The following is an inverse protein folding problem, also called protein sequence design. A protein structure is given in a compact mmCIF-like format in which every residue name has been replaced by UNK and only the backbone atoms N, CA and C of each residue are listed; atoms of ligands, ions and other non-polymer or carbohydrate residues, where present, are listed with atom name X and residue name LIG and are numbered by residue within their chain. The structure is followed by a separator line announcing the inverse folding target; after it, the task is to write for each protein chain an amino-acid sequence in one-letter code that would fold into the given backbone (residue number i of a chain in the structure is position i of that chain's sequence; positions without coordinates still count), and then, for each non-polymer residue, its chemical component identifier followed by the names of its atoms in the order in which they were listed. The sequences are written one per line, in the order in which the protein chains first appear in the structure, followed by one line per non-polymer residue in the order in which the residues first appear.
data_IF_660384432031
#
_entry.id   IF_660384432031
#
_cell.length_a   1.000
_cell.length_b   1.000
_cell.length_c   1.000
_cell.angle_alpha   90.00
_cell.angle_beta   90.00
_cell.angle_gamma   90.00
#
_symmetry.space_group_name_H-M   'P 1'
#
loop_
_entity.id
_entity.type
_entity.pdbx_description
1 polymer ?
#
# COMPACT_ATOMS: atom_id res chain seq x y z
N UNK A 1 12.79 -19.23 -29.19
CA UNK A 1 13.64 -17.85 -28.51
C UNK A 1 12.70 -17.05 -28.28
N UNK A 2 12.09 -16.92 -26.90
CA UNK A 2 10.92 -15.74 -27.04
C UNK A 2 11.72 -14.48 -26.78
N UNK A 3 11.46 -13.37 -27.92
CA UNK A 3 11.66 -11.82 -27.29
C UNK A 3 11.49 -11.74 -26.20
N UNK A 4 12.71 -11.15 -25.06
CA UNK A 4 12.62 -10.85 -23.79
C UNK A 4 11.94 -9.65 -23.34
N UNK A 5 11.58 -8.87 -24.87
CA UNK A 5 11.51 -7.25 -25.04
C UNK A 5 10.06 -6.79 -24.65
N UNK A 6 9.30 -8.10 -24.70
CA UNK A 6 7.27 -7.88 -25.12
C UNK A 6 6.70 -9.14 -24.66
N UNK A 7 6.40 -8.64 -23.02
CA UNK A 7 6.04 -9.95 -22.26
C UNK A 7 4.25 -10.44 -22.92
N UNK A 8 3.62 -10.09 -23.82
CA UNK A 8 2.20 -10.04 -24.59
C UNK A 8 2.28 -9.59 -26.17
N UNK A 9 1.52 -10.04 -26.72
CA UNK A 9 1.03 -10.05 -28.31
C UNK A 9 -0.52 -8.98 -28.77
N UNK A 10 -1.21 -9.69 -27.47
CA UNK A 10 -2.80 -9.50 -27.70
C UNK A 10 -2.63 -7.73 -27.45
N UNK A 11 -3.22 -7.78 -28.59
CA UNK A 11 -3.61 -5.58 -28.66
C UNK A 11 -5.23 -5.63 -28.14
N UNK A 12 -5.43 -5.43 -26.81
CA UNK A 12 -6.80 -5.31 -26.20
C UNK A 12 -7.78 -4.13 -26.06
N UNK A 13 -6.92 -3.13 -26.51
CA UNK A 13 -7.07 -2.06 -27.22
C UNK A 13 -7.79 -1.65 -28.75
N UNK A 14 -7.49 -2.91 -29.62
CA UNK A 14 -7.26 -2.73 -30.85
C UNK A 14 -6.79 -1.94 -31.79
N UNK A 15 -6.14 -1.91 -32.80
CA UNK A 15 -4.84 -1.25 -33.50
C UNK A 15 -5.21 0.24 -33.84
N UNK A 16 -4.16 0.37 -32.61
CA UNK A 16 -3.25 2.01 -33.10
C UNK A 16 -3.36 2.33 -34.73
N UNK A 17 -3.64 3.03 -35.48
CA UNK A 17 -3.49 2.97 -36.87
C UNK A 17 -1.79 3.38 -36.91
N UNK A 18 -1.12 3.45 -37.73
CA UNK A 18 0.18 2.96 -37.94
C UNK A 18 1.28 4.02 -37.32
N UNK A 19 0.53 5.57 -36.70
CA UNK A 19 1.16 6.33 -36.60
C UNK A 19 0.85 6.77 -34.95
N UNK A 20 0.02 6.17 -34.79
CA UNK A 20 -0.29 6.89 -32.90
C UNK A 20 0.32 5.80 -32.40
N UNK A 21 1.20 7.09 -32.00
CA UNK A 21 1.89 7.05 -30.51
C UNK A 21 1.26 6.64 -29.13
N UNK A 22 1.97 5.78 -28.63
CA UNK A 22 1.13 5.37 -26.98
C UNK A 22 0.64 6.68 -26.06
N UNK A 23 1.65 7.58 -26.42
CA UNK A 23 0.71 9.11 -25.84
C UNK A 23 -0.53 9.41 -25.43
N UNK A 24 -1.52 9.03 -26.48
CA UNK A 24 -3.37 8.64 -26.20
C UNK A 24 -3.20 8.25 -24.90
N UNK A 25 -2.54 7.18 -24.51
CA UNK A 25 -3.01 5.97 -23.16
C UNK A 25 -2.09 6.61 -21.64
N UNK A 26 -1.48 7.80 -21.82
CA UNK A 26 -0.97 8.29 -20.88
C UNK A 26 -1.67 9.21 -20.27
N UNK A 27 -1.78 9.65 -18.62
CA UNK A 27 -2.76 10.91 -18.10
C UNK A 27 -2.06 12.22 -19.09
N UNK A 28 -3.23 13.76 -18.38
CA UNK A 28 -3.42 14.19 -18.98
C UNK A 28 -2.31 15.07 -18.87
N UNK A 29 -1.55 14.90 -16.97
CA UNK A 29 -0.77 15.56 -16.85
C UNK A 29 -0.57 14.64 -15.62
N UNK A 30 1.45 14.87 -15.29
CA UNK A 30 1.78 14.11 -13.80
C UNK A 30 2.76 15.42 -13.10
N UNK A 31 2.47 14.90 -11.64
CA UNK A 31 3.80 15.76 -10.65
C UNK A 31 5.30 15.39 -10.82
N UNK A 32 5.95 16.47 -11.38
CA UNK A 32 7.49 15.80 -11.61
C UNK A 32 8.04 16.23 -10.11
N UNK A 33 9.69 15.29 -10.14
CA UNK A 33 9.94 15.67 -8.94
C UNK A 33 10.26 17.10 -8.15
N UNK A 34 10.08 18.14 -8.75
CA UNK A 34 9.91 19.69 -8.61
C UNK A 34 8.83 20.14 -7.89
N UNK A 35 7.80 19.38 -7.88
CA UNK A 35 6.28 19.35 -7.68
C UNK A 35 5.86 20.35 -8.74
N UNK A 36 6.46 20.52 -10.17
CA UNK A 36 5.90 21.07 -11.21
C UNK A 36 4.85 20.18 -12.24
N UNK A 37 3.67 20.93 -12.25
CA UNK A 37 3.13 20.20 -13.44
C UNK A 37 3.80 19.69 -14.74
N UNK A 38 3.73 18.44 -15.16
CA UNK A 38 4.85 18.15 -16.51
C UNK A 38 3.56 17.53 -17.20
N UNK A 39 3.82 17.47 -18.75
CA UNK A 39 3.17 16.71 -19.44
C UNK A 39 4.01 15.12 -19.67
N UNK A 40 3.24 13.89 -19.38
CA UNK A 40 3.71 12.87 -19.42
C UNK A 40 4.82 12.51 -20.83
N UNK A 41 4.46 12.91 -21.90
CA UNK A 41 5.07 12.93 -23.13
C UNK A 41 6.31 13.25 -23.29
N UNK A 42 6.89 14.42 -22.46
CA UNK A 42 7.73 15.23 -22.65
C UNK A 42 8.91 14.67 -21.96
N UNK A 43 8.82 14.02 -20.64
CA UNK A 43 9.23 13.48 -19.86
C UNK A 43 8.42 11.97 -18.60
N UNK A 44 8.85 11.13 -20.00
CA UNK A 44 8.27 10.00 -19.70
C UNK A 44 9.46 8.95 -18.99
N UNK A 45 10.58 9.32 -18.67
CA UNK A 45 11.45 8.29 -17.94
C UNK A 45 10.74 8.73 -16.23
N UNK A 46 10.76 10.06 -16.15
CA UNK A 46 10.61 11.36 -14.49
C UNK A 46 8.60 10.32 -14.34
N UNK A 47 7.97 10.30 -15.99
CA UNK A 47 6.57 10.15 -15.23
C UNK A 47 6.61 8.57 -14.74
N UNK A 48 7.44 7.46 -15.86
CA UNK A 48 7.14 5.93 -15.03
C UNK A 48 7.84 6.00 -13.91
N UNK A 49 8.58 6.46 -13.32
CA UNK A 49 9.60 6.36 -12.24
C UNK A 49 8.36 7.02 -10.87
N UNK A 50 7.61 8.20 -11.17
CA UNK A 50 6.30 8.65 -10.43
C UNK A 50 5.36 7.71 -10.66
N UNK A 51 5.22 6.97 -11.77
CA UNK A 51 3.63 6.01 -11.93
C UNK A 51 3.85 5.03 -11.38
N UNK A 52 5.34 3.87 -11.33
CA UNK A 52 5.41 2.88 -10.59
C UNK A 52 6.11 3.26 -9.72
N UNK A 53 6.21 4.20 -9.20
CA UNK A 53 6.72 4.43 -7.83
C UNK A 53 6.23 3.21 -6.30
N UNK A 54 7.28 2.94 -5.72
CA UNK A 54 7.21 1.71 -4.55
C UNK A 54 7.85 1.90 -3.54
N UNK A 55 8.53 3.01 -3.86
CA UNK A 55 9.50 3.82 -2.56
C UNK A 55 9.32 3.38 -1.51
N UNK A 56 8.12 4.07 -1.29
CA UNK A 56 7.57 4.04 0.42
C UNK A 56 6.97 2.75 1.43
N UNK A 57 6.98 1.75 -0.14
CA UNK A 57 6.67 0.27 1.00
C UNK A 57 8.15 -0.42 1.14
N UNK A 58 9.11 0.15 -0.65
CA UNK A 58 10.38 -0.50 -0.40
C UNK A 58 11.29 -0.22 0.76
N UNK A 59 10.86 0.79 1.55
CA UNK A 59 11.68 1.20 2.63
C UNK A 59 10.66 0.60 4.11
N UNK A 60 9.70 -0.32 3.62
CA UNK A 60 9.03 -1.16 4.84
C UNK A 60 9.32 -2.45 4.16
N UNK A 61 10.23 -3.25 3.20
CA UNK A 61 9.98 -4.37 2.62
C UNK A 61 10.26 -5.24 3.59
N UNK A 62 11.59 -5.35 4.89
CA UNK A 62 11.71 -5.82 5.63
C UNK A 62 10.57 -5.91 6.60
N UNK A 63 9.36 -5.45 6.79
CA UNK A 63 8.63 -5.83 7.58
C UNK A 63 7.30 -5.65 6.95
N UNK A 64 6.98 -5.64 5.68
CA UNK A 64 6.01 -6.52 4.89
C UNK A 64 5.02 -7.17 5.44
N UNK A 65 5.93 -8.06 5.58
CA UNK A 65 5.59 -9.62 6.40
C UNK A 65 4.24 -9.67 7.56
N UNK A 66 4.41 -8.65 8.40
CA UNK A 66 3.38 -8.26 9.45
C UNK A 66 2.26 -7.55 8.74
N UNK A 67 2.04 -7.21 7.51
CA UNK A 67 0.99 -6.21 6.94
C UNK A 67 -0.08 -7.26 6.13
N UNK A 68 1.09 -8.52 5.19
CA UNK A 68 0.08 -9.20 4.67
C UNK A 68 1.10 -10.95 4.29
N UNK A 69 0.61 -11.87 3.86
CA UNK A 69 1.05 -12.99 3.65
C UNK A 69 1.50 -13.15 2.21
N UNK A 70 2.66 -13.91 1.88
CA UNK A 70 2.95 -14.21 0.27
C UNK A 70 1.85 -15.29 -0.09
N UNK A 71 1.31 -14.61 -1.03
CA UNK A 71 -0.09 -14.77 -1.18
C UNK A 71 -0.58 -14.20 -2.66
N UNK A 72 -1.44 -15.12 -3.99
CA UNK A 72 -1.73 -14.14 -4.79
C UNK A 72 -2.50 -13.65 -4.29
N UNK A 73 -3.48 -12.12 -5.05
CA UNK A 73 -4.89 -11.91 -4.94
C UNK A 73 -5.70 -12.34 -5.22
N UNK A 74 -6.74 -12.12 -4.40
CA UNK A 74 -7.96 -12.77 -4.44
C UNK A 74 -8.92 -12.33 -5.37
N UNK A 75 -9.88 -13.14 -6.19
CA UNK A 75 -10.59 -12.64 -7.02
C UNK A 75 -11.25 -11.01 -6.48
N UNK A 76 -11.52 -10.34 -7.75
CA UNK A 76 -12.85 -8.99 -7.08
C UNK A 76 -14.05 -9.49 -6.35
N UNK A 77 -14.63 -10.52 -6.97
CA UNK A 77 -16.26 -11.02 -6.18
C UNK A 77 -15.76 -11.63 -4.94
N UNK A 78 -14.80 -12.56 -4.53
CA UNK A 78 -14.52 -12.77 -3.11
C UNK A 78 -14.22 -11.34 -2.24
N UNK A 79 -13.73 -10.53 -2.73
CA UNK A 79 -13.62 -8.88 -1.92
C UNK A 79 -14.94 -8.28 -1.54
N UNK A 80 -16.10 -8.16 -2.79
CA UNK A 80 -17.31 -7.59 -2.56
C UNK A 80 -18.05 -8.77 -1.29
N UNK A 81 -17.46 -10.32 -1.81
CA UNK A 81 -18.31 -10.81 -0.25
C UNK A 81 -17.96 -11.01 0.97
N UNK A 82 -16.76 -10.75 0.95
CA UNK A 82 -16.20 -10.03 2.51
C UNK A 82 -16.61 -8.66 2.73
N UNK A 83 -17.55 -8.10 2.07
CA UNK A 83 -18.03 -7.00 2.27
C UNK A 83 -17.11 -5.40 2.11
N UNK A 84 -16.05 -5.78 1.46
CA UNK A 84 -15.25 -4.54 0.78
C UNK A 84 -15.32 -3.85 -0.54
N UNK A 85 -15.30 -2.44 0.16
CA UNK A 85 -15.88 -1.93 -0.99
C UNK A 85 -14.55 -1.08 -1.75
N UNK A 86 -14.75 -1.12 -3.51
CA UNK A 86 -13.52 -1.09 -3.99
C UNK A 86 -13.46 0.67 -4.18
N UNK A 87 -12.02 1.15 -4.25
CA UNK A 87 -11.98 2.15 -4.43
C UNK A 87 -10.74 2.90 -4.94
N UNK A 88 -11.26 3.73 -6.50
CA UNK A 88 -9.96 3.76 -7.08
C UNK A 88 -9.06 4.77 -6.75
N UNK A 89 -7.61 4.72 -6.54
CA UNK A 89 -6.59 4.75 -6.51
C UNK A 89 -5.38 4.98 -7.74
N UNK A 90 -4.69 6.62 -7.82
CA UNK A 90 -3.76 6.44 -8.96
C UNK A 90 -2.34 6.14 -8.44
N UNK A 91 -2.19 5.66 -7.63
CA UNK A 91 -0.82 5.92 -6.33
C UNK A 91 -0.54 4.37 -6.58
N UNK A 92 0.53 3.78 -7.54
CA UNK A 92 0.85 2.57 -7.51
C UNK A 92 1.08 1.56 -6.23
N UNK A 93 1.83 2.56 -4.76
CA UNK A 93 2.18 1.74 -3.26
C UNK A 93 0.68 1.07 -2.88
N UNK A 94 -0.37 2.18 -3.01
CA UNK A 94 -1.82 1.72 -2.70
C UNK A 94 -2.55 0.73 -3.17
N UNK A 95 -1.85 0.39 -4.33
CA UNK A 95 -2.61 -0.84 -4.84
C UNK A 95 -2.82 -2.24 -4.04
N UNK A 96 -3.87 -2.79 -3.80
CA UNK A 96 -4.12 -3.81 -3.01
C UNK A 96 -4.14 -3.27 -1.35
N UNK A 97 -4.01 -2.10 -1.18
CA UNK A 97 -4.28 -1.89 0.54
C UNK A 97 -5.84 -1.66 0.68
N UNK A 98 -5.89 -2.38 1.65
CA UNK A 98 -7.07 -2.37 2.40
C UNK A 98 -7.43 -1.50 3.90
N UNK A 99 -8.39 -0.72 4.36
CA UNK A 99 -8.56 -0.16 5.29
C UNK A 99 -9.49 -0.96 6.16
N UNK A 100 -9.46 -0.67 7.65
CA UNK A 100 -9.94 -1.34 8.55
C UNK A 100 -11.75 -1.01 8.12
N UNK A 101 -11.78 -0.29 7.61
CA UNK A 101 -13.65 -0.04 7.73
C UNK A 101 -13.80 -0.72 5.97
N UNK A 102 -13.23 -1.65 5.37
CA UNK A 102 -13.46 -2.13 4.49
C UNK A 102 -13.69 -1.55 3.27
N UNK A 103 -12.61 -0.43 2.92
CA UNK A 103 -12.42 0.19 1.70
C UNK A 103 -11.35 -0.82 1.61
N UNK A 104 -11.02 -1.06 -0.06
CA UNK A 104 -9.85 -1.43 -0.93
C UNK A 104 -9.71 -0.71 -1.95
N UNK A 105 -8.18 0.01 -1.82
CA UNK A 105 -7.64 0.77 -2.40
C UNK A 105 -7.15 -0.28 -4.17
N UNK A 106 -7.91 0.00 -5.39
CA UNK A 106 -7.43 -0.50 -6.51
C UNK A 106 -6.53 0.96 -7.43
N UNK A 107 -5.66 0.46 -8.24
CA UNK A 107 -5.24 1.19 -9.06
C UNK A 107 -5.59 0.53 -10.37
N UNK A 108 -6.90 1.43 -11.24
CA UNK A 108 -6.73 1.12 -12.53
C UNK A 108 -5.79 0.86 -13.24
N UNK A 109 -6.57 -0.10 -14.25
CA UNK A 109 -5.25 -0.39 -15.46
C UNK A 109 -4.98 0.56 -16.24
N UNK A 110 -3.96 1.56 -16.40
CA UNK A 110 -3.49 2.00 -17.04
C UNK A 110 -3.31 1.15 -18.88
N UNK A 111 -3.70 2.82 -19.60
CA UNK A 111 -3.85 1.86 -20.96
C UNK A 111 -2.39 1.67 -21.35
N UNK A 112 -1.48 2.67 -21.56
CA UNK A 112 0.25 2.66 -21.81
C UNK A 112 0.52 1.30 -21.59
N UNK A 113 0.29 0.61 -20.45
CA UNK A 113 0.69 -1.01 -19.83
C UNK A 113 0.02 -2.23 -20.96
N UNK A 114 -0.91 -1.84 -21.66
CA UNK A 114 -1.81 -2.55 -22.62
C UNK A 114 -1.26 -2.36 -24.02
N UNK A 115 -0.64 -1.26 -24.18
CA UNK A 115 0.42 -1.27 -25.35
C UNK A 115 1.94 -2.31 -25.45
N UNK A 116 1.63 -3.10 -26.64
CA UNK A 116 3.28 -4.26 -26.77
C UNK A 116 4.26 -3.23 -26.87
N UNK A 117 4.23 -2.17 -27.98
CA UNK A 117 5.08 -1.38 -28.68
C UNK A 117 5.76 -0.58 -27.28
N UNK A 118 5.37 -0.36 -25.87
CA UNK A 118 5.31 0.74 -25.06
C UNK A 118 6.49 0.28 -24.03
N UNK A 119 6.30 -1.61 -24.22
CA UNK A 119 7.25 -2.16 -23.24
C UNK A 119 8.51 -2.52 -23.93
N UNK A 120 8.46 -2.32 -25.29
CA UNK A 120 9.54 -2.56 -25.73
C UNK A 120 10.36 -1.30 -26.12
N UNK A 121 9.98 -0.26 -25.81
CA UNK A 121 10.87 1.09 -25.88
C UNK A 121 11.15 1.63 -24.58
N UNK A 122 10.34 1.57 -23.49
CA UNK A 122 10.22 2.00 -22.14
C UNK A 122 10.60 1.11 -21.21
N UNK A 123 10.53 -0.50 -21.03
CA UNK A 123 11.03 -1.09 -20.28
C UNK A 123 11.68 -2.06 -20.71
N UNK A 124 11.89 -2.19 -21.82
CA UNK A 124 13.31 -3.30 -22.24
C UNK A 124 14.67 -2.22 -21.86
N UNK A 125 15.56 -3.02 -21.20
CA UNK A 125 16.76 -2.99 -20.70
C UNK A 125 17.64 -2.81 -22.69
N UNK A 126 18.25 -1.93 -23.20
CA UNK A 126 18.76 -1.97 -23.90
C UNK A 126 19.77 -3.44 -24.34
N UNK A 127 20.54 -3.85 -25.74
CA UNK A 127 21.12 -4.95 -25.55
C UNK A 127 22.54 -4.81 -25.07
N UNK A 128 23.31 -3.58 -24.95
CA UNK A 128 24.30 -2.91 -24.56
C UNK A 128 24.04 -2.90 -22.92
N UNK A 129 22.82 -2.84 -22.28
CA UNK A 129 22.60 -3.11 -21.02
C UNK A 129 23.88 -3.94 -20.28
N UNK A 130 24.65 -3.73 -18.99
CA UNK A 130 25.50 -4.72 -18.34
C UNK A 130 24.44 -5.78 -17.64
N UNK A 131 23.33 -5.34 -17.07
CA UNK A 131 22.10 -5.83 -16.40
C UNK A 131 21.49 -7.10 -17.10
N UNK A 132 22.30 -7.83 -18.28
CA UNK A 132 22.15 -9.13 -18.71
C UNK A 132 23.08 -10.05 -18.48
N UNK A 133 23.97 -9.56 -17.68
CA UNK A 133 25.40 -10.83 -18.06
C UNK A 133 25.72 -10.58 -16.35
N UNK A 134 24.95 -10.55 -15.49
CA UNK A 134 25.43 -10.69 -14.37
C UNK A 134 24.40 -10.28 -13.22
N UNK A 135 23.60 -11.63 -12.61
CA UNK A 135 23.46 -11.78 -11.04
C UNK A 135 23.69 -11.14 -9.73
N UNK A 136 24.72 -10.21 -10.08
CA UNK A 136 25.21 -9.45 -8.75
C UNK A 136 25.70 -8.29 -9.03
N UNK A 137 25.11 -7.35 -9.94
CA UNK A 137 24.71 -5.89 -9.80
C UNK A 137 23.24 -5.30 -9.69
N UNK A 138 23.10 -4.31 -8.76
CA UNK A 138 22.11 -3.80 -8.84
C UNK A 138 21.10 -3.25 -10.48
N UNK A 139 19.93 -3.79 -10.37
CA UNK A 139 19.02 -4.16 -11.30
C UNK A 139 19.47 -2.62 -11.99
N UNK A 140 19.02 -2.92 -13.13
CA UNK A 140 18.69 -1.18 -14.17
C UNK A 140 17.22 -0.96 -13.87
N UNK A 141 17.91 0.67 -13.60
CA UNK A 141 16.25 1.45 -12.97
C UNK A 141 15.01 0.50 -13.89
N UNK A 142 15.08 0.86 -15.70
CA UNK A 142 14.34 0.14 -16.33
C UNK A 142 13.94 -1.53 -16.31
N UNK A 143 14.76 -2.25 -15.58
CA UNK A 143 14.55 -3.67 -15.37
C UNK A 143 13.38 -3.75 -14.19
N UNK A 144 13.94 -2.39 -12.66
CA UNK A 144 12.88 -2.21 -11.78
C UNK A 144 11.42 -2.10 -12.34
N UNK A 145 11.26 -0.83 -13.29
CA UNK A 145 10.26 -0.50 -13.37
C UNK A 145 9.30 -1.76 -14.45
N UNK A 146 10.06 -2.54 -15.41
CA UNK A 146 9.31 -3.67 -15.84
C UNK A 146 8.92 -4.56 -14.79
N UNK A 147 9.67 -5.09 -13.80
CA UNK A 147 9.28 -5.85 -12.41
C UNK A 147 8.50 -5.53 -11.96
N UNK A 148 7.85 -4.07 -11.36
CA UNK A 148 6.71 -3.40 -10.87
C UNK A 148 5.36 -3.59 -11.70
N UNK A 149 5.78 -3.30 -13.38
CA UNK A 149 4.61 -3.82 -14.06
C UNK A 149 3.95 -4.90 -14.33
N UNK A 150 5.24 -5.98 -14.36
CA UNK A 150 4.84 -7.41 -14.52
C UNK A 150 4.14 -7.88 -13.31
N UNK A 151 4.63 -7.60 -11.99
CA UNK A 151 3.76 -7.56 -11.15
C UNK A 151 2.45 -6.57 -11.00
N UNK A 152 2.23 -6.13 -11.19
CA UNK A 152 0.92 -5.06 -11.52
C UNK A 152 0.24 -6.13 -12.72
N UNK A 153 0.55 -6.68 -13.54
CA UNK A 153 -0.28 -6.92 -14.65
C UNK A 153 -0.58 -8.56 -13.81
N UNK A 154 0.04 -9.10 -13.68
CA UNK A 154 0.00 -10.23 -12.74
C UNK A 154 -1.33 -9.97 -11.48
N UNK A 155 -1.05 -9.18 -10.66
CA UNK A 155 -2.29 -9.11 -9.84
C UNK A 155 -3.40 -8.59 -10.61
N UNK A 156 -3.32 -8.18 -11.44
CA UNK A 156 -4.67 -7.80 -12.35
C UNK A 156 -5.51 -9.40 -13.06
N UNK A 157 -4.32 -10.08 -13.01
CA UNK A 157 -4.71 -11.20 -14.07
C UNK A 157 -5.36 -12.48 -12.61
N UNK A 158 -4.71 -11.97 -11.41
CA UNK A 158 -5.54 -13.00 -10.15
C UNK A 158 -6.98 -12.09 -9.97
N UNK A 159 -7.02 -10.75 -9.86
CA UNK A 159 -8.30 -9.96 -9.42
C UNK A 159 -9.38 -10.41 -10.43
N UNK A 160 -8.99 -10.19 -11.82
CA UNK A 160 -9.82 -10.76 -12.71
C UNK A 160 -10.37 -12.03 -13.53
N UNK A 161 -10.01 -13.67 -12.37
CA UNK A 161 -10.19 -14.66 -12.92
C UNK A 161 -11.61 -15.12 -13.18
N UNK A 162 -12.66 -15.00 -12.94
CA UNK A 162 -14.02 -15.19 -13.41
C UNK A 162 -14.53 -14.11 -14.30
N UNK A 163 -15.39 -14.83 -14.93
CA UNK A 163 -16.76 -13.86 -16.21
C UNK A 163 -17.12 -12.51 -14.68
N UNK A 164 -17.59 -12.80 -13.78
CA UNK A 164 -18.43 -12.07 -12.64
C UNK A 164 -17.26 -10.81 -12.39
N UNK A 165 -16.01 -11.62 -12.18
CA UNK A 165 -14.98 -10.72 -12.05
C UNK A 165 -14.42 -9.26 -12.84
N UNK A 166 -14.75 -10.05 -14.15
CA UNK A 166 -14.28 -8.93 -15.02
C UNK A 166 -15.66 -7.62 -15.44
N UNK A 167 -16.66 -8.42 -15.07
CA UNK A 167 -18.19 -7.67 -14.89
C UNK A 167 -17.94 -6.64 -13.78
N UNK A 168 -17.36 -7.05 -12.67
CA UNK A 168 -17.29 -5.92 -11.22
C UNK A 168 -15.98 -5.06 -11.71
N UNK A 169 -14.97 -5.59 -12.61
CA UNK A 169 -13.97 -4.85 -12.80
C UNK A 169 -14.42 -3.68 -14.02
N UNK A 170 -15.46 -3.76 -14.90
CA UNK A 170 -15.98 -3.16 -15.51
C UNK A 170 -16.91 -2.14 -15.27
N UNK A 171 -17.65 -2.41 -13.70
CA UNK A 171 -18.54 -1.59 -13.52
C UNK A 171 -18.08 -0.72 -12.37
N UNK A 172 -16.84 -0.70 -11.93
CA UNK A 172 -15.85 -0.01 -11.08
C UNK A 172 -14.82 1.05 -11.82
N UNK A 173 -15.18 0.92 -13.31
CA UNK A 173 -14.14 1.36 -14.11
C UNK A 173 -12.70 1.09 -13.84
N UNK A 174 -12.20 -0.10 -13.51
CA UNK A 174 -10.73 -1.02 -13.07
C UNK A 174 -10.53 -1.04 -14.36
N UNK A 175 -10.78 -1.45 -15.75
CA UNK A 175 -10.14 -1.89 -17.03
C UNK A 175 -10.41 -0.54 -17.93
N UNK A 176 -9.67 -0.28 -18.79
CA UNK A 176 -9.79 0.74 -19.42
C UNK A 176 -10.79 0.05 -20.96
N UNK A 177 -11.61 1.32 -21.56
CA UNK A 177 -12.43 1.28 -22.45
C UNK A 177 -11.68 1.62 -23.74
N UNK A 178 -11.94 0.88 -25.00
CA UNK A 178 -11.42 1.01 -26.15
C UNK A 178 -11.10 2.21 -26.89
N UNK A 179 -11.38 2.44 -27.64
CA UNK A 179 -10.86 4.12 -28.28
C UNK A 179 -12.22 4.46 -29.05
N UNK A 180 -13.51 3.20 -29.29
CA UNK A 180 -14.62 3.51 -29.86
C UNK A 180 -15.38 3.69 -28.67
N UNK A 181 -14.85 3.69 -27.34
CA UNK A 181 -15.64 3.57 -26.10
C UNK A 181 -16.10 2.15 -25.79
N UNK A 182 -16.11 1.12 -26.94
CA UNK A 182 -16.60 -0.06 -26.40
C UNK A 182 -15.68 -1.16 -25.11
N UNK A 183 -16.10 -1.90 -24.20
CA UNK A 183 -15.70 -2.51 -23.40
C UNK A 183 -15.04 -3.39 -23.87
N UNK A 184 -13.79 -3.82 -23.66
CA UNK A 184 -12.99 -5.27 -23.75
C UNK A 184 -13.69 -6.14 -23.69
N UNK A 185 -13.43 -7.39 -24.51
CA UNK A 185 -14.08 -8.55 -24.11
C UNK A 185 -13.62 -9.64 -23.61
N UNK A 186 -14.36 -10.36 -22.93
CA UNK A 186 -14.16 -11.81 -22.09
C UNK A 186 -12.84 -12.18 -22.70
N UNK A 187 -13.35 -12.44 -24.31
CA UNK A 187 -12.54 -13.46 -24.66
C UNK A 187 -10.94 -12.87 -25.32
N UNK A 188 -10.69 -11.69 -25.36
CA UNK A 188 -9.24 -10.95 -25.57
C UNK A 188 -8.82 -11.07 -24.18
N UNK A 189 -9.75 -10.69 -22.95
CA UNK A 189 -8.95 -10.56 -21.77
C UNK A 189 -8.38 -11.97 -21.43
N UNK A 190 -9.08 -13.26 -21.80
CA UNK A 190 -8.56 -13.95 -21.30
C UNK A 190 -6.97 -14.56 -22.79
N UNK A 191 -7.20 -13.84 -23.38
CA UNK A 191 -6.41 -14.63 -24.27
C UNK A 191 -4.94 -13.67 -24.03
N UNK A 192 -5.08 -12.23 -23.49
CA UNK A 192 -3.93 -11.83 -22.67
C UNK A 192 -3.30 -12.11 -21.50
N UNK A 193 -4.49 -12.84 -20.53
CA UNK A 193 -3.70 -13.21 -18.80
C UNK A 193 -3.37 -14.40 -19.25
N UNK A 194 -3.19 -15.47 -20.35
CA UNK A 194 -2.42 -16.52 -21.03
C UNK A 194 -1.26 -15.90 -21.45
N UNK A 195 -1.11 -14.93 -21.83
CA UNK A 195 -0.15 -14.57 -22.21
C UNK A 195 1.13 -14.29 -20.88
N UNK A 196 0.51 -13.18 -19.99
CA UNK A 196 0.88 -12.93 -19.35
C UNK A 196 1.26 -13.88 -18.08
N UNK A 197 0.67 -14.78 -17.96
CA UNK A 197 1.07 -16.19 -16.99
C UNK A 197 1.72 -17.06 -17.66
N UNK A 198 1.91 -16.93 -18.78
CA UNK A 198 3.17 -17.83 -20.06
C UNK A 198 4.26 -17.70 -19.56
N UNK A 199 4.30 -15.96 -19.55
CA UNK A 199 6.06 -15.62 -19.69
C UNK A 199 5.97 -14.98 -18.06
N UNK A 200 4.96 -15.36 -16.98
CA UNK A 200 4.98 -15.02 -15.60
C UNK A 200 6.16 -15.77 -14.61
N UNK A 201 7.24 -15.34 -14.27
CA UNK A 201 8.50 -16.00 -13.50
C UNK A 201 8.60 -14.83 -11.82
N UNK A 202 8.28 -15.54 -10.70
CA UNK A 202 8.52 -14.40 -9.22
C UNK A 202 9.46 -13.76 -9.85
N UNK A 203 11.13 -14.32 -10.36
CA UNK A 203 12.09 -13.51 -10.13
C UNK A 203 11.87 -12.15 -10.81
N UNK A 204 11.15 -12.36 -12.01
CA UNK A 204 10.67 -11.33 -12.57
C UNK A 204 9.28 -10.09 -12.18
N UNK A 205 9.36 -10.14 -11.13
CA UNK A 205 8.06 -9.63 -10.60
C UNK A 205 8.67 -8.95 -9.09
N UNK A 206 8.47 -7.60 -9.16
CA UNK A 206 9.02 -7.03 -7.99
C UNK A 206 8.73 -7.49 -6.42
N UNK A 207 9.03 -7.87 -5.44
CA UNK A 207 8.88 -8.65 -4.50
C UNK A 207 7.20 -7.85 -3.38
N UNK A 208 7.09 -6.65 -3.56
CA UNK A 208 5.72 -6.41 -3.49
C UNK A 208 4.74 -7.06 -3.90
N UNK A 209 4.78 -7.55 -4.63
CA UNK A 209 3.65 -7.82 -5.79
C UNK A 209 3.68 -9.70 -4.94
N UNK A 210 4.41 -10.55 -4.53
CA UNK A 210 4.54 -11.59 -3.93
C UNK A 210 3.52 -11.64 -2.89
N UNK A 211 3.57 -10.43 -2.07
CA UNK A 211 2.07 -10.27 -1.20
C UNK A 211 0.93 -9.28 -1.85
N UNK A 212 0.08 -9.92 -2.26
CA UNK A 212 -1.42 -9.56 -3.05
C UNK A 212 -1.78 -8.06 -2.12
N UNK A 213 -2.70 -8.59 -1.03
CA UNK A 213 -3.22 -7.64 -0.18
C UNK A 213 -2.90 -7.37 0.96
N UNK A 214 -2.65 -6.06 1.36
CA UNK A 214 -1.84 -5.42 2.40
C UNK A 214 -3.00 -4.17 3.68
N UNK A 215 -2.70 -4.94 4.72
CA UNK A 215 -3.44 -4.95 5.67
C UNK A 215 -3.07 -3.16 6.07
N UNK A 216 -3.52 -1.96 5.55
CA UNK A 216 -3.02 -0.67 6.10
C UNK A 216 -3.25 -0.39 7.29
N UNK A 217 -4.13 -1.16 8.26
CA UNK A 217 -3.82 -0.77 9.61
C UNK A 217 -2.21 -0.74 10.77
N UNK A 218 -2.33 -2.41 9.70
CA UNK A 218 -0.51 -3.18 9.93
C UNK A 218 0.34 -2.31 9.41
N UNK A 219 0.35 -2.15 8.18
CA UNK A 219 1.38 -1.00 7.27
C UNK A 219 1.64 0.23 8.49
N UNK A 220 0.44 1.02 8.74
CA UNK A 220 0.54 2.33 9.76
C UNK A 220 1.50 2.25 10.92
N UNK A 221 0.91 1.07 11.58
CA UNK A 221 1.98 0.24 12.39
C UNK A 221 3.14 0.24 12.56
N UNK A 222 3.55 -0.41 11.61
CA UNK A 222 4.85 -0.95 11.09
C UNK A 222 5.95 0.43 10.51
N UNK A 223 5.09 1.29 10.03
CA UNK A 223 5.90 2.78 9.45
C UNK A 223 5.95 3.41 11.13
N UNK A 224 4.99 3.67 11.57
CA UNK A 224 5.35 4.28 13.02
C UNK A 224 6.68 3.38 14.15
N UNK A 225 6.49 2.57 13.33
CA UNK A 225 7.89 1.81 14.55
C UNK A 225 9.06 1.66 13.99
N UNK A 226 9.45 1.86 13.01
CA UNK A 226 10.54 1.34 11.48
C UNK A 226 10.59 2.90 11.09
N UNK A 227 10.08 3.75 10.87
CA UNK A 227 10.49 5.16 10.27
C UNK A 227 10.30 6.30 10.86
N UNK A 228 11.39 7.09 10.68
CA UNK A 228 11.89 8.25 11.07
C UNK A 228 11.06 9.33 10.42
N UNK A 229 10.00 10.70 11.09
CA UNK A 229 9.28 10.51 12.01
C UNK A 229 8.33 9.44 12.59
N UNK A 230 8.33 8.60 13.58
CA UNK A 230 7.77 7.96 14.12
C UNK A 230 6.58 8.31 14.06
N UNK A 231 5.79 9.69 13.47
CA UNK A 231 4.36 9.78 14.41
C UNK A 231 3.70 9.91 12.65
N UNK A 232 4.13 9.69 11.64
CA UNK A 232 3.84 10.01 10.53
C UNK A 232 3.32 8.63 9.77
N UNK A 233 1.71 8.56 9.85
CA UNK A 233 1.23 7.71 9.24
C UNK A 233 1.16 6.98 7.43
N UNK A 234 1.46 5.62 7.12
CA UNK A 234 1.79 5.57 5.99
C UNK A 234 0.49 5.91 4.98
N UNK A 235 -0.59 6.07 5.62
CA UNK A 235 -2.31 6.79 4.86
C UNK A 235 -2.42 7.61 5.63
N UNK A 236 -2.94 8.82 5.65
CA UNK A 236 -3.57 9.65 6.23
C UNK A 236 -4.83 9.74 6.46
N UNK A 237 -5.08 8.59 6.62
CA UNK A 237 -6.77 8.09 6.33
C UNK A 237 -7.36 9.37 7.51
N UNK A 238 -8.77 10.31 6.51
CA UNK A 238 -9.03 11.57 6.75
C UNK A 238 -9.69 11.66 8.33
N UNK A 239 -9.73 10.30 8.54
CA UNK A 239 -11.61 10.39 9.78
C UNK A 239 -10.46 9.18 10.83
N UNK A 240 -9.49 9.06 10.91
CA UNK A 240 -8.52 8.41 11.71
C UNK A 240 -8.66 8.27 13.34
N UNK A 241 -9.10 9.59 13.79
CA UNK A 241 -9.04 10.10 15.12
C UNK A 241 -10.63 9.34 15.54
N UNK A 242 -11.26 8.93 15.06
CA UNK A 242 -12.72 8.38 15.80
C UNK A 242 -12.62 7.07 15.36
N UNK A 243 -11.34 6.18 14.57
CA UNK A 243 -11.43 4.65 14.92
C UNK A 243 -10.28 4.35 15.70
N UNK A 244 -9.21 5.21 15.40
CA UNK A 244 -8.22 5.02 16.72
C UNK A 244 -8.68 5.19 18.31
N UNK A 245 -9.73 6.23 17.95
CA UNK A 245 -10.22 6.10 19.65
C UNK A 245 -11.06 5.04 19.69
N UNK A 246 -12.16 4.09 19.19
CA UNK A 246 -12.65 3.45 19.50
C UNK A 246 -11.87 1.58 19.71
N UNK A 247 -11.12 1.28 18.44
CA UNK A 247 -10.16 0.19 18.53
C UNK A 247 -9.69 0.35 19.78
N UNK A 248 -8.41 1.70 19.82
CA UNK A 248 -7.86 1.74 21.24
C UNK A 248 -8.55 1.84 22.51
N UNK A 249 -9.76 2.73 23.13
CA UNK A 249 -10.77 3.06 24.04
C UNK A 249 -10.76 1.27 24.26
N UNK A 250 -11.69 0.60 23.53
CA UNK A 250 -12.02 -0.89 23.54
C UNK A 250 -11.64 -1.48 24.38
N UNK A 251 -10.15 -1.83 23.24
CA UNK A 251 -9.06 -2.22 23.96
C UNK A 251 -8.51 -2.28 25.26
N UNK A 252 -8.16 -0.35 25.26
CA UNK A 252 -7.70 -0.40 26.72
C UNK A 252 -9.14 -0.40 27.67
N UNK A 253 -10.46 -0.22 27.52
CA UNK A 253 -11.04 -0.45 28.43
C UNK A 253 -11.54 -2.31 28.61
N UNK A 254 -10.80 -3.09 28.13
CA UNK A 254 -11.02 -4.45 28.24
C UNK A 254 -9.89 -4.36 29.03
N UNK A 255 -9.26 -4.39 28.71
CA UNK A 255 -7.43 -4.53 29.84
C UNK A 255 -7.43 -3.66 31.32
N UNK A 256 -8.46 -2.43 31.19
CA UNK A 256 -8.79 -1.41 32.31
C UNK A 256 -9.59 -2.89 32.78
N UNK A 257 -10.80 -2.97 32.72
CA UNK A 257 -11.95 -3.89 33.15
C UNK A 257 -10.85 -5.67 33.84
N UNK A 258 -9.96 -6.25 32.73
CA UNK A 258 -9.59 -7.41 33.49
C UNK A 258 -8.57 -6.61 34.42
N UNK A 259 -7.98 -5.74 34.80
CA UNK A 259 -7.10 -5.37 35.78
C UNK A 259 -8.17 -4.97 36.69
N UNK A 260 -8.87 -4.09 36.44
CA UNK A 260 -10.02 -4.13 38.11
C UNK A 260 -10.69 -5.37 38.62
N UNK A 261 -10.92 -6.44 37.71
CA UNK A 261 -10.84 -7.84 38.31
C UNK A 261 -9.76 -8.70 38.91
N UNK A 262 -9.17 -8.72 38.45
CA UNK A 262 -7.52 -9.05 38.78
C UNK A 262 -7.61 -8.63 40.42
N UNK A 263 -7.59 -6.88 40.47
CA UNK A 263 -7.47 -6.37 41.87
C UNK A 263 -8.76 -6.77 42.35
N UNK A 264 -9.36 -6.94 42.10
CA UNK A 264 -10.58 -7.72 43.13
C UNK A 264 -10.58 -8.78 43.52
N UNK A 265 -10.17 -9.30 42.71
CA UNK A 265 -9.95 -10.94 43.06
C UNK A 265 -8.67 -11.25 44.47
N UNK A 266 -7.76 -10.36 44.28
CA UNK A 266 -6.58 -10.11 45.51
C UNK A 266 -7.28 -8.94 45.98
N UNK A 267 -8.08 -8.27 46.21
CA UNK A 267 -8.68 -7.73 47.28
C UNK A 267 -9.20 -8.91 48.41
N UNK A 268 -10.08 -9.62 47.91
CA UNK A 268 -10.96 -10.81 48.27
C UNK A 268 -10.24 -11.57 49.31
N UNK A 269 -8.61 -11.78 48.44
CA UNK A 269 -7.40 -13.04 48.95
C UNK A 269 -7.07 -12.30 50.18
N UNK A 270 -6.80 -11.32 49.89
CA UNK A 270 -5.70 -10.29 50.96
C UNK A 270 -6.29 -9.99 52.33
N UNK A 271 -8.08 -10.13 52.02
CA UNK A 271 -8.78 -10.28 53.11
C UNK A 271 -9.17 -11.48 53.92
N UNK A 272 -8.44 -12.57 53.78
CA UNK A 272 -8.49 -14.09 53.94
C UNK A 272 -7.36 -14.35 54.92
N UNK A 273 -7.50 -15.04 56.27
CA UNK A 273 -6.19 -15.03 57.38
C UNK A 273 -5.64 -15.98 56.53
N UNK A 274 -5.66 -16.52 55.79
CA UNK A 274 -4.45 -17.50 54.92
C UNK A 274 -3.32 -16.89 54.06
N UNK A 275 -3.81 -15.95 53.32
CA UNK A 275 -3.12 -15.43 52.74
C UNK A 275 -2.36 -13.56 52.97
N UNK A 276 -2.80 -13.24 53.96
CA UNK A 276 -2.44 -11.85 55.09
C UNK A 276 -1.38 -12.57 55.15
N UNK A 277 -1.62 -13.94 55.96
CA UNK A 277 -0.03 -14.37 56.67
C UNK A 277 0.83 -14.34 55.40
N UNK A 278 0.92 -14.52 54.22
CA UNK A 278 1.88 -14.69 53.79
C UNK A 278 2.48 -13.36 52.68
N UNK A 279 4.09 -13.38 53.42
CA UNK A 279 5.10 -12.02 52.84
C UNK A 279 5.11 -11.94 51.16
N UNK A 280 5.08 -12.91 50.60
CA UNK A 280 4.99 -13.42 49.09
C UNK A 280 3.78 -12.87 48.55
N UNK A 281 2.75 -13.18 49.04
CA UNK A 281 1.62 -12.75 48.42
C UNK A 281 1.25 -10.82 48.63
N UNK A 282 1.55 -10.70 49.81
CA UNK A 282 1.60 -9.14 49.75
C UNK A 282 2.33 -8.56 48.96
N UNK A 283 3.37 -8.65 49.03
CA UNK A 283 4.40 -7.99 48.06
C UNK A 283 4.26 -8.17 46.58
N UNK A 284 3.66 -9.20 45.86
CA UNK A 284 3.15 -9.34 45.09
C UNK A 284 1.86 -8.17 44.60
N UNK A 285 0.78 -8.36 45.37
CA UNK A 285 -0.43 -7.30 45.42
C UNK A 285 -0.06 -6.29 45.34
N UNK A 286 1.08 -5.88 46.55
CA UNK A 286 1.62 -4.26 46.56
C UNK A 286 1.99 -3.99 44.56
N UNK A 287 2.92 -4.64 44.43
CA UNK A 287 3.76 -4.34 43.36
C UNK A 287 2.32 -4.22 42.15
N UNK A 288 1.42 -5.24 41.54
CA UNK A 288 0.51 -4.94 41.25
C UNK A 288 -0.58 -4.19 41.53
N UNK A 289 -0.18 -3.63 42.49
CA UNK A 289 -1.55 -2.24 42.64
C UNK A 289 -0.62 -1.02 42.10
N UNK A 290 0.61 -0.95 42.43
CA UNK A 290 1.50 0.12 41.74
C UNK A 290 1.52 0.41 40.41
N UNK A 291 1.37 -1.29 39.93
CA UNK A 291 1.47 -1.13 38.28
C UNK A 291 0.14 -0.76 37.58
N UNK A 292 -1.00 -1.02 38.27
CA UNK A 292 -1.89 -1.08 37.94
C UNK A 292 -2.29 0.59 37.68
N UNK A 293 -1.72 1.16 38.90
CA UNK A 293 -1.96 2.86 38.98
C UNK A 293 -0.93 2.96 37.13
N UNK A 294 0.16 3.54 37.76
CA UNK A 294 1.32 4.04 37.26
C UNK A 294 1.21 3.44 35.58
N UNK A 295 0.51 2.60 34.92
CA UNK A 295 0.44 1.88 33.81
C UNK A 295 -0.76 2.68 32.57
N UNK A 296 -1.68 2.84 33.40
CA UNK A 296 -2.98 3.91 32.91
C UNK A 296 -2.19 5.28 32.70
N UNK A 297 -1.50 5.55 33.93
CA UNK A 297 -1.28 7.39 33.67
C UNK A 297 0.10 7.54 32.65
N UNK A 298 1.35 6.48 32.62
CA UNK A 298 2.15 6.15 31.92
C UNK A 298 1.37 7.07 30.08
N UNK A 299 0.18 6.06 29.57
CA UNK A 299 -0.57 5.65 28.63
C UNK A 299 -1.35 7.13 28.20
N UNK A 300 -1.79 7.42 29.25
CA UNK A 300 -2.44 8.81 29.04
C UNK A 300 -1.78 10.10 28.85
N UNK A 301 -0.63 9.42 29.55
CA UNK A 301 0.74 11.47 29.56
C UNK A 301 0.72 10.95 28.24
N UNK A 302 1.70 9.71 27.38
CA UNK A 302 1.63 9.78 26.07
C UNK A 302 0.95 10.28 25.09
N UNK A 303 -0.28 10.03 25.51
CA UNK A 303 -1.49 10.23 24.30
C UNK A 303 -1.58 12.12 24.45
N UNK A 304 -1.30 12.49 25.46
CA UNK A 304 -1.48 13.86 26.13
C UNK A 304 -0.27 14.56 25.37
N UNK A 305 1.07 13.78 25.14
CA UNK A 305 2.48 14.24 25.09
C UNK A 305 2.10 14.60 23.46
N UNK A 306 1.63 13.27 22.43
CA UNK A 306 1.06 12.98 21.26
C UNK A 306 0.57 14.01 20.71
N UNK A 307 -0.83 14.80 21.31
CA UNK A 307 -1.83 15.95 21.15
C UNK A 307 -1.19 17.13 21.26
N UNK A 308 -0.17 17.39 21.85
CA UNK A 308 0.61 18.36 22.44
C UNK A 308 1.50 18.94 21.01
N UNK A 309 2.36 17.45 20.76
CA UNK A 309 3.35 18.16 19.85
C UNK A 309 2.74 17.66 18.55
N UNK A 310 1.65 17.27 18.18
CA UNK A 310 0.87 17.45 16.77
C UNK A 310 0.06 19.02 17.59
N UNK A 311 -0.18 19.21 18.35
CA UNK A 311 -0.84 20.69 18.20
C UNK A 311 0.30 21.80 18.14
N UNK A 312 1.83 21.82 18.51
CA UNK A 312 3.01 22.47 18.40
C UNK A 312 3.42 22.41 16.43
N UNK A 313 3.35 21.10 16.54
CA UNK A 313 3.95 21.09 14.78
C UNK A 313 2.72 21.85 13.76
N UNK A 314 1.34 21.97 14.09
CA UNK A 314 0.38 22.76 13.41
C UNK A 314 0.09 24.16 13.91
N UNK A 315 0.31 24.69 14.91
CA UNK A 315 0.64 25.83 15.29
C UNK A 315 0.83 27.24 14.46
N UNK A 316 2.36 26.65 13.91
CA UNK A 316 2.79 27.89 13.11
C UNK A 316 2.82 27.90 11.90
N UNK A 317 1.29 26.98 11.25
CA UNK A 317 0.83 26.52 10.03
C UNK A 317 -0.33 27.64 10.23
N UNK A 318 -1.46 27.48 11.10
CA UNK A 318 -2.68 27.79 11.25
C UNK A 318 -2.80 29.01 11.68
N UNK A 319 -1.28 29.58 12.14
CA UNK A 319 -0.86 31.31 12.43
C UNK A 319 -0.70 31.97 11.39
N UNK A 320 -0.07 30.89 10.26
CA UNK A 320 0.27 31.56 9.26
C UNK A 320 -0.71 31.35 8.11
N UNK A 321 -1.68 31.35 8.22
CA UNK A 321 -3.33 31.14 6.82
C UNK A 321 -2.85 30.35 5.67
N UNK A 322 -1.65 29.46 6.05
CA UNK A 322 -0.99 28.75 4.80
C UNK A 322 -1.46 27.22 4.85
N UNK A 323 -1.82 26.45 4.08
CA UNK A 323 -1.94 24.99 4.06
C UNK A 323 -0.69 24.20 4.51
N UNK A 324 -0.95 23.78 5.56
CA UNK A 324 0.68 22.98 6.13
C UNK A 324 0.71 21.85 5.01
N UNK A 325 2.04 21.58 4.16
CA UNK A 325 2.54 21.06 3.30
C UNK A 325 2.18 19.31 3.65
N UNK A 326 1.78 18.97 4.77
CA UNK A 326 1.77 17.66 4.89
C UNK A 326 0.54 17.20 5.00
N UNK A 327 -0.46 18.14 4.53
CA UNK A 327 -1.97 17.67 3.78
C UNK A 327 -2.06 18.00 2.61
N UNK A 328 -0.94 18.15 1.63
CA UNK A 328 -1.21 17.81 0.17
C UNK A 328 -1.00 16.46 0.17
N UNK A 329 -1.38 15.49 -1.02
CA UNK A 329 -1.40 13.92 -1.19
C UNK A 329 -0.05 14.18 -1.39
N UNK A 330 0.45 13.01 -0.51
CA UNK A 330 2.18 12.62 -0.59
C UNK A 330 3.46 12.47 -2.04
N UNK A 331 4.04 13.76 -2.15
CA UNK A 331 4.63 13.69 -3.70
C UNK A 331 5.10 12.69 -3.25
N UNK A 332 5.41 11.80 -4.52
CA UNK A 332 6.92 10.96 -4.98
C UNK A 332 8.06 11.72 -4.50
N UNK A 333 8.69 11.10 -3.45
CA UNK A 333 9.66 11.44 -3.51
C UNK A 333 10.81 12.68 -2.77
N UNK A 334 11.14 12.84 -1.21
CA UNK A 334 12.02 13.44 -1.00
C UNK A 334 13.27 12.96 -1.34
N UNK A 335 14.53 13.40 -2.17
CA UNK A 335 16.03 12.73 -2.03
C UNK A 335 16.59 13.40 -0.89
N UNK A 336 16.54 12.61 0.36
CA UNK A 336 17.95 12.61 0.95
C UNK A 336 18.95 12.14 0.69
N UNK A 337 19.93 13.03 0.00
CA UNK A 337 21.23 13.03 -0.49
C UNK A 337 22.38 12.35 0.73
N UNK A 338 22.47 10.77 0.67
CA UNK A 338 23.37 10.47 1.19
C UNK A 338 25.09 10.94 1.05
N UNK A 339 25.29 12.18 2.13
CA UNK A 339 26.95 12.72 2.06
C UNK A 339 27.57 10.90 2.48
#
# INVERSE_FOLDING_TARGET
MTDISRPFTTLLLSPSPANSTYANGFPACFRGPDNSIQLPADYIEDFLASELSLKRLEALDRHLWLAGEKRSAWPLHYHILIGRKILITEQMDLHLLWANDGRMFIKPLPRFLLEPSFWSENLSCLDSCRCKNTNSLPDCRKRQLRKCAMGFLYTYACLVSYESDFRIANDNHLLPRRMDESAITWGDWKDFVREILTHHHKDDTHPRFHRAELRLARLNNVHRFTQFPILEPYLRDRRTFSSLLHDNIAWLATATIFVALILTAMQVGLATDQFQKSKSFMAASEGFTVFAMLLPLCVFGFIILDLLHHLLKELPWLLRGQANPLNSPPVGARSAGVV
#
